data_IF_293463218580
#
_entry.id   IF_293463218580
#
_cell.length_a   1.000
_cell.length_b   1.000
_cell.length_c   1.000
_cell.angle_alpha   90.00
_cell.angle_beta   90.00
_cell.angle_gamma   90.00
#
_symmetry.space_group_name_H-M   'P 1'
#
loop_
_entity.id
_entity.type
_entity.pdbx_description
1 polymer ?
#
# COMPACT_ATOMS: atom_id res chain seq x y z
N UNK A 1 -5.65 -1.22 -1.77
CA UNK A 1 -4.88 -1.75 -2.24
C UNK A 1 -3.99 -0.74 -1.85
N UNK A 2 -2.54 -0.99 -0.95
CA UNK A 2 -1.94 -0.11 -0.63
C UNK A 2 -0.26 -0.96 -0.94
N UNK A 3 0.53 0.37 -1.20
CA UNK A 3 2.28 -0.10 -1.30
C UNK A 3 3.17 0.90 -1.48
N UNK A 4 4.51 1.10 -1.05
CA UNK A 4 5.57 1.63 -0.81
C UNK A 4 5.73 1.82 -2.39
N UNK A 5 6.31 3.23 -2.86
CA UNK A 5 6.76 4.24 -3.74
C UNK A 5 7.83 3.78 -4.10
N UNK A 6 8.51 3.25 -3.13
CA UNK A 6 10.06 2.80 -3.07
C UNK A 6 10.66 1.38 -2.89
N UNK A 7 9.43 0.45 -3.25
CA UNK A 7 9.51 -0.50 -3.33
C UNK A 7 10.17 -1.62 -4.08
N UNK A 8 11.68 -1.42 -4.01
CA UNK A 8 12.47 -1.93 -4.84
C UNK A 8 12.48 -3.28 -5.21
N UNK A 9 11.43 -4.57 -4.69
CA UNK A 9 11.04 -5.64 -5.04
C UNK A 9 10.19 -5.83 -5.83
N UNK A 10 9.21 -5.00 -5.92
CA UNK A 10 7.97 -5.19 -7.10
C UNK A 10 7.42 -3.25 -7.10
N UNK A 11 7.76 -2.82 -8.40
CA UNK A 11 7.47 -1.75 -9.49
C UNK A 11 6.04 -1.77 -9.18
N UNK A 12 5.92 -0.29 -7.91
CA UNK A 12 4.46 -0.13 -7.63
C UNK A 12 3.74 0.52 -8.61
N UNK A 13 4.27 0.75 -9.97
CA UNK A 13 3.47 1.36 -11.39
C UNK A 13 2.42 0.61 -12.13
N UNK A 14 3.56 -1.01 -12.14
CA UNK A 14 3.23 -2.08 -12.97
C UNK A 14 2.45 -3.15 -11.74
N UNK A 15 2.32 -2.99 -10.36
CA UNK A 15 1.73 -3.30 -9.25
C UNK A 15 -0.11 -2.58 -8.71
N UNK A 16 0.23 -2.01 -7.58
CA UNK A 16 -0.72 -1.22 -7.28
C UNK A 16 -2.15 -0.47 -7.88
N UNK A 17 -1.16 0.47 -8.52
CA UNK A 17 -1.74 1.32 -9.73
C UNK A 17 -2.58 0.81 -10.86
N UNK A 18 -1.86 -0.48 -10.90
CA UNK A 18 -3.14 -1.27 -11.88
C UNK A 18 -3.99 -2.17 -10.75
N UNK A 19 -3.51 -2.89 -10.62
CA UNK A 19 -4.90 -3.59 -9.45
C UNK A 19 -5.87 -2.51 -8.90
N UNK A 20 -5.52 -1.38 -8.77
CA UNK A 20 -6.65 -0.26 -8.33
C UNK A 20 -6.97 -0.24 -9.39
N UNK A 21 -6.89 -0.07 -10.95
CA UNK A 21 -8.07 0.40 -11.79
C UNK A 21 -8.74 -1.23 -12.01
N UNK A 22 -7.90 -2.30 -11.91
CA UNK A 22 -9.28 -3.69 -11.89
C UNK A 22 -10.16 -3.35 -11.17
N UNK A 23 -9.69 -3.43 -9.54
CA UNK A 23 -10.20 -3.74 -8.67
C UNK A 23 -11.78 -2.92 -8.88
N UNK A 24 -13.16 -3.23 -8.51
CA UNK A 24 -14.09 -2.43 -8.55
C UNK A 24 -13.87 -1.95 -6.89
N UNK A 25 -14.12 -0.41 -6.39
CA UNK A 25 -14.35 -0.38 -5.61
C UNK A 25 -13.04 0.16 -4.90
N UNK A 26 -12.41 -0.17 -5.39
CA UNK A 26 -10.69 0.03 -4.34
C UNK A 26 -11.03 1.79 -4.36
N UNK A 27 -9.62 1.57 -2.99
CA UNK A 27 -8.84 2.32 -2.19
C UNK A 27 -7.87 1.91 -2.36
N UNK A 28 -7.03 3.18 -3.15
CA UNK A 28 -5.54 3.03 -3.16
C UNK A 28 -5.19 4.15 -2.14
N UNK A 29 -3.97 3.27 -1.48
CA UNK A 29 -2.99 4.48 -0.58
C UNK A 29 -1.41 4.19 -0.91
N UNK A 30 -1.28 5.00 -1.25
CA UNK A 30 0.76 4.41 -1.54
C UNK A 30 1.69 5.82 -0.75
N UNK A 31 2.72 5.04 0.03
CA UNK A 31 3.39 5.68 1.13
C UNK A 31 4.55 5.75 0.32
N UNK A 32 5.15 7.36 0.06
CA UNK A 32 6.21 8.09 -0.15
C UNK A 32 7.29 7.67 0.66
N UNK A 33 8.36 6.63 -0.16
CA UNK A 33 9.65 6.64 0.35
C UNK A 33 9.34 5.15 1.05
N UNK A 34 8.45 4.13 1.05
CA UNK A 34 8.35 2.90 2.11
C UNK A 34 8.85 1.80 0.99
N UNK A 35 9.90 0.96 1.89
CA UNK A 35 10.19 0.09 1.33
C UNK A 35 9.13 -1.37 0.83
N UNK A 36 9.62 -2.30 0.63
CA UNK A 36 8.85 -3.65 0.13
C UNK A 36 8.15 -4.04 1.55
N UNK A 37 9.23 -3.84 2.45
CA UNK A 37 9.35 -4.53 3.83
C UNK A 37 8.44 -3.62 4.89
N UNK A 38 7.20 -2.75 4.28
CA UNK A 38 7.08 -1.39 5.07
C UNK A 38 6.08 -2.16 6.12
N UNK A 39 5.49 -3.41 5.98
CA UNK A 39 4.74 -3.66 7.30
C UNK A 39 5.51 -3.90 8.58
N UNK A 40 6.90 -4.34 8.21
CA UNK A 40 7.75 -4.49 9.39
C UNK A 40 8.17 -3.19 10.18
N UNK A 41 9.00 -2.45 9.21
CA UNK A 41 9.93 -1.05 9.33
C UNK A 41 8.88 0.19 8.94
N UNK A 42 7.58 0.38 8.80
CA UNK A 42 6.87 1.40 9.65
C UNK A 42 5.88 0.61 10.21
N UNK A 43 5.61 -0.41 10.91
CA UNK A 43 4.53 -1.32 11.80
C UNK A 43 3.34 0.12 11.74
N UNK A 44 3.75 0.50 12.86
CA UNK A 44 2.93 1.84 13.38
C UNK A 44 1.75 2.41 12.66
N UNK A 45 2.32 2.90 11.54
CA UNK A 45 1.79 3.31 9.99
C UNK A 45 0.76 1.89 9.65
N UNK A 46 1.51 1.37 9.47
CA UNK A 46 1.02 0.22 8.27
C UNK A 46 -0.76 -0.41 9.73
N UNK A 47 -0.18 -0.47 10.57
CA UNK A 47 -1.15 -1.55 11.40
C UNK A 47 -2.82 -0.19 12.00
N UNK A 48 -2.18 1.31 12.04
CA UNK A 48 -3.17 1.94 11.98
C UNK A 48 -4.47 2.04 10.70
N UNK A 49 -3.60 2.49 9.51
CA UNK A 49 -4.31 2.56 8.25
C UNK A 49 -4.95 0.99 7.96
N UNK A 50 -4.30 -0.28 8.36
CA UNK A 50 -5.75 -1.31 8.35
C UNK A 50 -6.85 -1.74 8.91
N UNK A 51 -6.20 -0.75 10.94
CA UNK A 51 -7.40 -0.57 11.43
C UNK A 51 -8.50 0.95 11.04
N UNK A 52 -8.13 1.26 10.45
CA UNK A 52 -9.22 2.59 9.97
C UNK A 52 -9.89 1.60 8.66
N UNK A 53 -9.27 1.03 8.00
CA UNK A 53 -9.75 0.53 6.95
C UNK A 53 -11.27 -0.62 6.98
N UNK A 54 -10.62 -1.80 8.36
CA UNK A 54 -11.40 -2.61 8.53
C UNK A 54 -13.01 -1.99 9.52
N UNK A 55 -12.69 -0.87 9.90
CA UNK A 55 -13.90 -0.02 11.09
C UNK A 55 -14.97 0.62 9.80
N UNK A 56 -14.79 0.91 8.66
CA UNK A 56 -14.91 1.75 7.52
C UNK A 56 -16.50 1.04 7.01
#
# INVERSE_FOLDING_TARGET
>A
VMQGDDDQVVPYQNAAILQDKLLPNSQLKIYPGFPHGMHTSHADVINADLLAFIRS
#
